data_IF_062877115996
#
_entry.id   IF_062877115996
#
_cell.length_a   1.000
_cell.length_b   1.000
_cell.length_c   1.000
_cell.angle_alpha   90.00
_cell.angle_beta   90.00
_cell.angle_gamma   90.00
#
_symmetry.space_group_name_H-M   'P 1'
#
loop_
_entity.id
_entity.type
_entity.pdbx_description
1 polymer ?
#
# COMPACT_ATOMS: atom_id res chain seq x y z
N UNK A 1 6.11 4.25 9.06
CA UNK A 1 6.36 3.58 7.75
C UNK A 1 7.54 4.21 7.06
N UNK A 2 8.59 3.61 6.49
CA UNK A 2 9.80 3.75 6.02
C UNK A 2 10.52 3.15 4.44
N UNK A 3 11.24 4.47 4.08
CA UNK A 3 11.86 4.20 2.38
C UNK A 3 13.26 3.49 2.58
N UNK A 4 13.54 4.07 4.51
CA UNK A 4 14.89 3.46 4.25
C UNK A 4 15.02 2.12 5.70
N UNK A 5 14.08 1.09 5.09
CA UNK A 5 13.91 -0.02 5.72
C UNK A 5 15.42 -0.99 6.22
N UNK A 6 16.52 -1.26 5.50
CA UNK A 6 17.72 -1.42 6.15
C UNK A 6 18.49 -0.84 7.09
N UNK A 7 17.43 0.33 7.53
CA UNK A 7 17.73 0.59 8.91
C UNK A 7 16.69 -0.14 10.05
N UNK A 8 15.70 -0.78 9.79
CA UNK A 8 14.66 -1.41 10.71
C UNK A 8 15.16 -2.08 11.69
N UNK A 9 16.43 -3.30 11.30
CA UNK A 9 17.03 -4.53 12.20
C UNK A 9 17.81 -3.49 12.91
N UNK A 10 18.79 -2.48 12.29
CA UNK A 10 19.66 -1.86 13.11
C UNK A 10 19.01 -1.04 14.79
N UNK A 11 17.85 -0.35 14.20
CA UNK A 11 16.98 -0.07 15.01
C UNK A 11 17.09 -0.38 16.23
N UNK A 12 15.98 -1.41 16.17
CA UNK A 12 15.50 -2.45 16.88
C UNK A 12 16.27 -3.54 17.25
N UNK A 13 17.46 -3.87 16.66
CA UNK A 13 18.57 -4.42 17.57
C UNK A 13 18.57 -4.61 19.16
N UNK A 14 18.48 -3.46 19.46
CA UNK A 14 18.30 -2.87 21.17
C UNK A 14 17.11 -2.86 22.05
N UNK A 15 15.96 -2.94 21.04
CA UNK A 15 14.65 -2.24 21.49
C UNK A 15 13.95 -2.83 20.58
N UNK A 16 12.61 -3.75 21.91
CA UNK A 16 11.49 -4.23 21.40
C UNK A 16 10.67 -2.87 20.60
N UNK A 17 10.24 -3.78 19.34
CA UNK A 17 8.88 -2.78 18.87
C UNK A 17 7.97 -2.69 19.23
N UNK A 18 7.32 -1.34 19.74
CA UNK A 18 5.77 -1.44 20.53
C UNK A 18 5.12 -2.36 20.38
N UNK A 19 4.21 -2.52 21.15
CA UNK A 19 2.84 -3.54 20.76
C UNK A 19 1.83 -2.52 20.11
N UNK A 20 2.00 -1.18 20.24
CA UNK A 20 0.56 -0.70 19.71
C UNK A 20 0.66 0.25 18.31
N UNK A 21 2.46 0.18 17.99
CA UNK A 21 3.07 0.28 16.74
C UNK A 21 2.74 -0.52 15.36
N UNK A 22 1.98 -0.15 14.56
CA UNK A 22 1.83 -1.08 13.44
C UNK A 22 2.93 -0.53 12.38
N UNK A 23 4.35 -1.00 12.25
CA UNK A 23 5.59 -1.48 11.53
C UNK A 23 4.78 -1.76 10.19
N UNK A 24 5.84 -0.82 8.90
CA UNK A 24 5.53 -0.46 7.68
C UNK A 24 6.69 0.09 7.03
N UNK A 25 6.71 -0.91 5.52
CA UNK A 25 7.68 -0.26 4.32
C UNK A 25 6.94 0.39 3.22
N UNK A 26 7.60 1.24 2.56
CA UNK A 26 7.20 1.12 0.99
C UNK A 26 7.60 0.47 0.08
N UNK A 27 6.69 -0.34 -0.65
CA UNK A 27 7.01 -1.19 -1.93
C UNK A 27 6.88 -0.75 -3.19
N UNK A 28 7.56 0.12 -3.73
CA UNK A 28 6.63 0.86 -5.57
C UNK A 28 7.27 0.16 -6.59
N UNK A 29 8.32 -0.64 -6.25
CA UNK A 29 8.41 -1.36 -7.49
C UNK A 29 9.52 -2.26 -6.79
N UNK A 30 9.60 -3.32 -8.01
CA UNK A 30 10.27 -4.46 -7.90
C UNK A 30 11.81 -4.13 -7.15
N UNK A 31 12.28 -3.51 -7.92
CA UNK A 31 14.29 -3.25 -7.63
C UNK A 31 14.58 -2.75 -6.52
N UNK A 32 13.79 -1.65 -5.54
CA UNK A 32 14.15 -0.93 -4.26
C UNK A 32 12.65 -1.50 -3.27
N UNK A 33 11.58 -1.72 -3.17
CA UNK A 33 10.07 -1.77 -3.23
C UNK A 33 10.54 -3.07 -2.38
N UNK A 34 10.12 -4.30 -3.46
CA UNK A 34 10.37 -5.40 -2.81
C UNK A 34 11.32 -5.84 -1.83
N UNK A 35 12.76 -5.64 -2.09
CA UNK A 35 13.47 -6.11 -1.00
C UNK A 35 13.59 -5.67 0.29
N UNK A 36 12.64 -3.96 0.41
CA UNK A 36 12.23 -3.64 1.91
C UNK A 36 11.15 -4.71 2.70
N UNK A 37 10.45 -5.83 2.57
CA UNK A 37 9.67 -6.25 3.24
C UNK A 37 10.84 -7.37 3.77
N UNK A 38 11.92 -7.98 3.31
CA UNK A 38 12.68 -8.65 3.86
C UNK A 38 13.56 -8.14 5.50
N UNK A 39 13.80 -6.58 5.10
CA UNK A 39 14.46 -6.21 6.30
C UNK A 39 13.14 -5.59 7.16
N UNK A 40 11.91 -5.25 7.15
CA UNK A 40 10.53 -5.64 7.89
C UNK A 40 10.39 -6.64 8.15
N UNK A 41 10.65 -8.18 8.00
CA UNK A 41 10.42 -9.14 8.84
C UNK A 41 11.74 -9.24 10.03
N UNK A 42 13.02 -9.16 9.83
CA UNK A 42 13.54 -8.79 10.55
C UNK A 42 13.50 -8.23 11.99
N UNK A 43 12.20 -7.46 11.92
CA UNK A 43 11.66 -6.65 12.85
C UNK A 43 10.67 -7.48 13.89
N UNK A 44 11.11 -7.99 15.16
CA UNK A 44 9.31 -8.19 15.88
C UNK A 44 8.44 -7.34 15.98
N UNK A 45 7.51 -7.51 15.40
CA UNK A 45 6.52 -6.61 15.37
C UNK A 45 5.39 -6.97 15.16
N UNK A 46 4.12 -6.89 16.18
CA UNK A 46 3.30 -7.23 16.02
C UNK A 46 2.31 -7.04 15.06
N UNK A 47 2.31 -5.98 14.30
CA UNK A 47 1.38 -5.82 12.86
C UNK A 47 2.76 -5.59 12.14
N UNK A 48 3.24 -6.05 11.05
CA UNK A 48 3.89 -5.68 9.55
C UNK A 48 2.77 -5.51 8.49
N UNK A 49 2.83 -4.33 7.57
CA UNK A 49 2.04 -4.03 6.74
C UNK A 49 3.09 -3.05 5.42
N UNK A 50 2.56 -3.12 4.04
CA UNK A 50 3.00 -2.80 2.96
C UNK A 50 2.78 -1.61 2.92
N UNK A 51 3.07 -0.77 2.53
CA UNK A 51 2.49 0.70 1.68
C UNK A 51 3.13 0.07 0.12
N UNK A 52 2.33 -0.48 -0.73
CA UNK A 52 2.11 -0.31 -1.80
C UNK A 52 1.58 0.71 -2.90
N UNK A 53 2.41 1.99 -2.26
CA UNK A 53 1.92 3.53 -3.19
C UNK A 53 2.93 4.15 -3.16
N UNK A 54 3.37 4.61 -4.27
CA UNK A 54 2.86 4.77 -5.39
C UNK A 54 3.15 3.37 -6.00
N UNK A 55 2.02 2.50 -6.61
CA UNK A 55 2.22 0.91 -7.34
C UNK A 55 2.70 1.57 -8.70
N UNK A 56 4.32 1.39 -9.10
CA UNK A 56 4.81 1.66 -10.45
C UNK A 56 4.44 0.84 -11.64
N UNK A 57 4.53 -0.75 -10.91
CA UNK A 57 4.91 -1.50 -12.19
C UNK A 57 3.82 -2.40 -11.30
N UNK A 58 4.43 -4.28 -11.93
CA UNK A 58 3.45 -5.14 -11.73
C UNK A 58 4.76 -5.45 -11.32
N UNK A 59 4.65 -5.87 -9.39
CA UNK A 59 5.74 -6.50 -8.25
C UNK A 59 5.89 -7.79 -9.07
N UNK A 60 5.20 -8.58 -9.83
CA UNK A 60 5.39 -10.11 -10.26
C UNK A 60 5.15 -10.80 -8.73
N UNK A 61 5.76 -11.82 -8.56
CA UNK A 61 5.61 -12.91 -6.67
C UNK A 61 6.54 -11.99 -6.13
N UNK A 62 5.36 -11.88 -5.00
CA UNK A 62 6.16 -10.85 -3.80
C UNK A 62 5.68 -12.58 -2.46
N UNK A 63 6.93 -12.18 -2.08
CA UNK A 63 6.82 -13.20 -0.63
C UNK A 63 5.51 -12.42 0.55
N UNK A 64 4.76 -12.13 1.08
CA UNK A 64 3.90 -11.86 2.14
C UNK A 64 4.08 -12.80 3.56
N UNK A 65 4.66 -13.99 3.46
CA UNK A 65 4.96 -14.44 4.54
C UNK A 65 5.17 -13.48 5.84
N UNK A 66 4.79 -13.30 7.10
CA UNK A 66 4.49 -12.35 8.24
C UNK A 66 4.09 -10.88 7.83
N UNK A 67 3.33 -10.94 6.69
CA UNK A 67 2.73 -9.45 6.78
C UNK A 67 1.44 -9.75 6.42
N UNK A 68 0.99 -8.73 7.65
CA UNK A 68 -0.84 -8.92 7.69
C UNK A 68 -1.40 -7.94 6.90
N UNK A 69 -0.66 -6.72 6.76
CA UNK A 69 -1.59 -6.04 5.98
C UNK A 69 -0.94 -5.23 4.60
N UNK A 70 -1.67 -5.61 3.48
CA UNK A 70 -1.28 -4.34 2.06
C UNK A 70 -2.11 -3.73 1.57
N UNK A 71 -1.61 -2.58 1.53
CA UNK A 71 -2.50 -1.34 1.02
C UNK A 71 -1.62 -0.91 -0.30
N UNK A 72 -2.85 -1.44 -1.10
CA UNK A 72 -2.12 -0.62 -2.51
C UNK A 72 -2.96 0.75 -2.95
N UNK A 73 -2.78 1.69 -3.76
CA UNK A 73 -2.73 2.57 -4.33
C UNK A 73 -1.29 3.73 -5.34
N UNK A 74 -2.55 3.75 -6.42
CA UNK A 74 -1.89 4.84 -7.42
C UNK A 74 -1.01 6.06 -7.04
N UNK A 75 -0.35 6.83 -8.04
CA UNK A 75 0.20 8.30 -8.14
C UNK A 75 -0.69 9.35 -7.74
N UNK A 76 -0.57 10.34 -7.03
CA UNK A 76 -1.07 11.59 -7.24
C UNK A 76 -0.48 12.85 -7.65
N UNK A 77 -0.93 13.62 -8.00
CA UNK A 77 -0.48 15.19 -8.39
C UNK A 77 -0.51 15.26 -10.14
N UNK A 78 0.32 16.32 -10.24
CA UNK A 78 0.51 16.53 -11.56
C UNK A 78 1.10 15.87 -12.72
N UNK A 79 2.18 15.24 -12.18
CA UNK A 79 2.88 14.46 -12.86
C UNK A 79 2.41 12.66 -12.05
N UNK A 80 1.67 12.03 -12.24
CA UNK A 80 1.13 11.10 -11.70
C UNK A 80 1.65 9.95 -12.53
N UNK A 81 2.17 8.89 -12.65
CA UNK A 81 2.37 7.68 -13.32
C UNK A 81 0.51 7.26 -12.89
N UNK A 82 0.20 6.37 -14.37
CA UNK A 82 -0.66 5.42 -14.41
C UNK A 82 -0.41 4.04 -13.81
N UNK A 83 -1.35 3.90 -13.02
CA UNK A 83 -1.65 2.03 -12.30
C UNK A 83 -2.34 1.46 -12.95
N UNK A 84 -1.89 0.01 -13.66
CA UNK A 84 -2.85 -0.69 -14.46
C UNK A 84 -4.03 -1.94 -13.74
N UNK A 85 -4.43 -1.99 -13.74
CA UNK A 85 -5.59 -2.48 -12.79
C UNK A 85 -5.52 -4.35 -12.54
N UNK A 86 -4.45 -4.79 -13.28
CA UNK A 86 -4.25 -5.96 -13.40
C UNK A 86 -2.92 -6.21 -12.76
N UNK A 87 -2.32 -5.07 -12.17
CA UNK A 87 -1.75 -4.97 -11.45
C UNK A 87 -1.51 -5.21 -9.84
N UNK A 88 -3.07 -4.06 -9.60
CA UNK A 88 -3.34 -4.42 -7.99
C UNK A 88 -4.10 -5.94 -7.78
N UNK A 89 -5.10 -6.13 -9.21
CA UNK A 89 -5.44 -7.49 -8.96
C UNK A 89 -4.25 -8.69 -8.35
N UNK A 90 -3.41 -8.52 -9.42
CA UNK A 90 -2.45 -9.49 -8.66
C UNK A 90 -1.88 -9.56 -7.50
N UNK A 91 -1.52 -8.42 -7.45
CA UNK A 91 -1.25 -8.20 -5.22
C UNK A 91 -2.85 -8.65 -4.56
N UNK A 92 -3.76 -8.19 -4.93
CA UNK A 92 -4.96 -8.97 -3.80
C UNK A 92 -4.84 -10.13 -4.25
N UNK A 93 -4.89 -11.22 -5.29
CA UNK A 93 -4.85 -12.60 -4.93
C UNK A 93 -3.70 -13.35 -3.94
N UNK A 94 -2.41 -12.70 -4.57
CA UNK A 94 -1.13 -12.91 -3.64
C UNK A 94 -1.78 -12.47 -2.09
N UNK A 95 -1.73 -11.29 -1.49
CA UNK A 95 -2.52 -10.65 -0.10
C UNK A 95 -3.15 -11.97 0.58
N UNK A 96 -4.56 -12.43 -0.57
CA UNK A 96 -5.38 -13.37 -0.02
C UNK A 96 -4.75 -14.77 -0.03
N UNK A 97 -3.63 -15.34 -0.72
CA UNK A 97 -3.45 -16.18 -0.79
C UNK A 97 -1.97 -16.82 0.46
N UNK A 98 -1.75 -15.78 0.87
CA UNK A 98 -1.06 -15.56 2.05
C UNK A 98 -1.79 -15.09 3.61
N UNK A 99 -2.93 -14.80 3.53
CA UNK A 99 -3.81 -14.72 4.52
C UNK A 99 -3.08 -13.31 4.99
N UNK A 100 -2.89 -12.33 4.15
CA UNK A 100 -2.76 -10.99 4.52
C UNK A 100 -4.06 -9.91 3.74
N UNK A 101 -4.62 -8.87 4.87
CA UNK A 101 -5.77 -8.59 5.03
C UNK A 101 -4.92 -7.24 3.51
N UNK A 102 -6.21 -7.37 2.38
CA UNK A 102 -6.01 -6.18 1.31
C UNK A 102 -6.76 -4.94 1.52
N UNK A 103 -6.13 -3.69 1.24
CA UNK A 103 -7.18 -2.65 1.10
C UNK A 103 -6.78 -1.92 0.48
N UNK A 104 -7.54 -1.61 -0.96
CA UNK A 104 -6.99 -0.33 -1.94
C UNK A 104 -7.32 0.73 -1.61
N UNK A 105 -6.41 1.95 -1.66
CA UNK A 105 -6.79 2.99 -1.48
C UNK A 105 -7.60 3.89 -2.28
N UNK A 106 -6.86 3.94 -3.58
CA UNK A 106 -7.29 5.11 -4.60
C UNK A 106 -6.04 4.61 -5.99
N UNK A 107 -6.79 5.07 -7.33
CA UNK A 107 -6.43 4.76 -8.63
C UNK A 107 -5.39 6.17 -8.28
N UNK A 108 -5.53 7.28 -7.50
CA UNK A 108 -4.06 8.20 -7.95
C UNK A 108 -4.85 9.52 -8.83
N UNK A 109 -4.31 10.08 -9.52
CA UNK A 109 -4.36 11.13 -10.79
C UNK A 109 -4.86 10.35 -12.24
N UNK A 110 -5.13 9.00 -11.83
CA UNK A 110 -5.58 8.46 -13.30
C UNK A 110 -6.89 7.61 -12.75
N UNK A 111 -7.69 7.14 -13.96
CA UNK A 111 -8.60 6.18 -13.32
C UNK A 111 -8.21 4.75 -13.48
N UNK A 112 -8.99 3.90 -13.31
CA UNK A 112 -8.85 2.56 -13.74
C UNK A 112 -9.16 2.23 -14.90
N UNK A 113 -9.88 3.14 -15.51
CA UNK A 113 -10.00 3.38 -17.13
C UNK A 113 -9.04 3.90 -18.12
N UNK A 114 -7.62 4.41 -17.35
CA UNK A 114 -6.46 4.58 -18.09
C UNK A 114 -6.36 6.13 -18.35
N UNK A 115 -7.69 7.41 -17.61
CA UNK A 115 -7.92 8.70 -18.10
C UNK A 115 -7.65 9.50 -16.89
N UNK A 116 -6.59 10.38 -17.32
CA UNK A 116 -6.28 10.97 -16.15
C UNK A 116 -7.18 12.19 -15.87
N UNK A 117 -6.95 12.55 -14.24
CA UNK A 117 -8.30 13.33 -13.94
C UNK A 117 -7.74 14.00 -13.05
N UNK A 118 -7.99 15.46 -13.46
CA UNK A 118 -7.43 16.79 -12.34
C UNK A 118 -8.26 16.06 -10.76
N UNK A 119 -7.70 16.31 -9.84
CA UNK A 119 -8.58 16.82 -8.54
C UNK A 119 -9.49 17.75 -8.68
N UNK A 120 -10.72 17.76 -8.80
CA UNK A 120 -11.60 18.96 -8.37
C UNK A 120 -11.51 19.33 -7.43
N UNK A 121 -11.12 20.72 -7.50
CA UNK A 121 -11.42 21.54 -5.86
C UNK A 121 -12.31 20.86 -5.05
N UNK A 122 -12.57 20.12 -4.22
CA UNK A 122 -13.49 20.04 -3.45
C UNK A 122 -13.84 21.49 -2.50
N UNK A 123 -15.09 21.68 -3.63
CA UNK A 123 -15.84 22.52 -3.34
C UNK A 123 -16.85 21.81 -1.95
N UNK A 124 -16.14 22.97 -0.82
CA UNK A 124 -16.81 22.13 0.50
C UNK A 124 -18.27 22.87 1.14
N UNK A 125 -19.36 21.74 0.53
CA UNK A 125 -20.41 22.29 0.79
C UNK A 125 -20.36 21.22 2.18
N UNK A 126 -19.83 21.83 2.79
CA UNK A 126 -20.58 21.42 4.88
C UNK A 126 -22.31 21.29 5.19
N UNK A 127 -22.92 19.64 4.20
CA UNK A 127 -23.68 18.91 4.88
C UNK A 127 -22.83 18.15 5.86
N UNK A 128 -22.94 17.85 6.86
CA UNK A 128 -23.07 16.65 7.58
C UNK A 128 -23.88 15.50 7.53
N UNK A 129 -23.56 15.02 7.60
CA UNK A 129 -24.73 13.62 7.65
C UNK A 129 -23.66 12.60 7.59
N UNK A 130 -23.95 12.05 9.10
CA UNK A 130 -23.01 10.63 9.74
C UNK A 130 -23.48 9.82 9.30
N UNK A 131 -22.34 8.76 8.61
CA UNK A 131 -22.33 7.64 7.45
C UNK A 131 -21.32 7.21 7.26
N UNK A 132 -20.06 6.96 7.49
CA UNK A 132 -19.14 6.35 6.87
C UNK A 132 -19.02 4.87 6.71
N UNK A 133 -19.25 5.20 5.22
CA UNK A 133 -19.26 3.91 4.27
C UNK A 133 -18.44 4.49 3.62
N UNK A 134 -16.86 3.98 3.56
CA UNK A 134 -15.53 3.93 2.37
C UNK A 134 -16.28 3.37 1.48
N UNK A 135 -15.95 4.17 0.02
CA UNK A 135 -15.99 3.61 -1.00
C UNK A 135 -15.55 2.47 -1.31
N UNK A 136 -16.05 1.19 -1.24
CA UNK A 136 -15.59 -0.29 -1.49
C UNK A 136 -15.43 0.43 -3.20
N UNK A 137 -13.99 0.63 -3.45
CA UNK A 137 -13.78 0.40 -5.22
C UNK A 137 -13.98 -0.93 -5.63
N UNK A 138 -14.96 -1.22 -6.10
CA UNK A 138 -15.00 -2.92 -6.79
C UNK A 138 -13.70 -3.03 -7.89
N UNK A 139 -12.93 -3.26 -7.46
CA UNK A 139 -11.85 -3.86 -8.39
C UNK A 139 -12.57 -5.44 -8.86
N UNK A 140 -13.31 -5.07 -9.70
CA UNK A 140 -14.43 -5.98 -10.80
C UNK A 140 -13.16 -7.35 -11.31
N UNK A 141 -13.88 -8.65 -10.68
CA UNK A 141 -12.90 -9.66 -11.32
C UNK A 141 -12.76 -9.86 -12.68
#
# INVERSE_FOLDING_TARGET
>A
MTKRAERLPEYFNSRPCPENVWLGVSVEDVKYGVPRIDYLRMVDASIRFLSVEPLLEDLGEVNLTDIHWVIVGGESGHKARPMKPEWVINIKKQAEAFGSAFFFKQWGGWGADGVKRHKKPMVVSCKAALGMRYPIVQIAD
#
